data_IF_547193783551
#
_entry.id   IF_547193783551
#
_cell.length_a   1.000
_cell.length_b   1.000
_cell.length_c   1.000
_cell.angle_alpha   90.00
_cell.angle_beta   90.00
_cell.angle_gamma   90.00
#
_symmetry.space_group_name_H-M   'P 1'
#
loop_
_entity.id
_entity.type
_entity.pdbx_description
1 polymer ?
#
# COMPACT_ATOMS: atom_id res chain seq x y z
N UNK A 1 12.56 41.23 22.98
CA UNK A 1 11.28 41.58 21.89
C UNK A 1 11.94 40.96 20.45
N UNK A 2 13.33 41.34 20.01
CA UNK A 2 13.70 41.24 18.98
C UNK A 2 14.14 39.51 18.22
N UNK A 3 14.44 38.85 19.14
CA UNK A 3 14.42 37.46 19.18
C UNK A 3 13.36 36.28 18.89
N UNK A 4 12.23 37.02 19.42
CA UNK A 4 11.13 36.26 18.95
C UNK A 4 10.37 36.84 17.94
N UNK A 5 10.42 37.23 16.64
CA UNK A 5 10.23 37.71 15.58
C UNK A 5 10.96 36.37 14.67
N UNK A 6 12.04 36.23 14.92
CA UNK A 6 12.34 34.94 14.00
C UNK A 6 12.70 33.70 14.34
N UNK A 7 12.26 33.90 16.03
CA UNK A 7 11.76 32.23 16.42
C UNK A 7 10.61 31.84 15.84
N UNK A 8 9.66 32.38 16.08
CA UNK A 8 8.60 32.12 15.72
C UNK A 8 8.64 31.69 13.69
N UNK A 9 8.67 32.38 13.37
CA UNK A 9 8.51 32.09 11.76
C UNK A 9 9.23 30.74 11.72
N UNK A 10 10.98 30.75 12.62
CA UNK A 10 11.87 29.81 12.06
C UNK A 10 10.95 28.33 13.04
N UNK A 11 10.37 28.46 13.76
CA UNK A 11 9.29 27.12 14.66
C UNK A 11 8.43 26.95 13.33
N UNK A 12 7.70 27.55 13.07
CA UNK A 12 6.94 27.27 11.79
C UNK A 12 7.09 26.76 10.81
N UNK A 13 8.32 27.17 10.26
CA UNK A 13 8.92 26.55 9.08
C UNK A 13 9.39 24.81 9.36
N UNK A 14 9.75 24.77 10.45
CA UNK A 14 10.33 23.54 10.92
C UNK A 14 8.91 22.31 11.00
N UNK A 15 7.42 22.91 11.69
CA UNK A 15 6.26 22.13 11.68
C UNK A 15 5.79 21.82 10.61
N UNK A 16 5.76 22.57 9.17
CA UNK A 16 5.52 22.89 7.93
C UNK A 16 5.92 21.40 7.31
N UNK A 17 7.08 21.23 8.00
CA UNK A 17 7.95 19.59 7.17
C UNK A 17 6.82 18.35 7.51
N UNK A 18 7.06 18.59 8.76
CA UNK A 18 6.24 17.15 9.45
C UNK A 18 4.65 16.55 8.96
N UNK A 19 4.73 17.19 7.60
CA UNK A 19 3.13 16.44 6.84
C UNK A 19 3.83 15.48 6.00
N UNK A 20 4.61 14.39 6.51
CA UNK A 20 4.25 12.82 6.25
C UNK A 20 3.01 12.42 6.26
N UNK A 21 2.38 11.88 5.34
CA UNK A 21 1.45 10.68 6.07
C UNK A 21 1.29 10.27 7.47
N UNK A 22 0.94 10.16 8.26
CA UNK A 22 1.29 9.64 9.75
C UNK A 22 0.26 8.31 9.73
N UNK A 23 1.00 7.04 8.98
CA UNK A 23 0.70 5.60 8.87
C UNK A 23 0.31 5.69 10.55
N UNK A 24 -0.82 4.58 10.91
CA UNK A 24 -0.94 4.09 11.97
C UNK A 24 -0.30 2.99 12.33
N UNK A 25 -0.14 2.39 11.11
CA UNK A 25 1.60 1.32 11.25
C UNK A 25 2.77 1.54 11.92
N UNK A 26 2.72 0.86 12.54
CA UNK A 26 4.32 1.04 13.04
C UNK A 26 5.43 -0.42 12.33
N UNK A 27 5.35 0.35 10.95
CA UNK A 27 6.63 -0.32 10.15
C UNK A 27 7.81 -0.70 10.29
N UNK A 28 8.18 -1.25 10.95
CA UNK A 28 9.74 -1.53 11.44
C UNK A 28 10.11 -1.42 9.72
N UNK A 29 10.12 -0.65 9.32
CA UNK A 29 11.99 -0.52 8.25
C UNK A 29 12.70 -0.77 8.96
N UNK A 30 13.25 -2.37 8.70
CA UNK A 30 14.73 -2.28 9.05
C UNK A 30 15.17 -1.03 8.46
N UNK A 31 15.94 -0.36 9.26
CA UNK A 31 16.39 1.03 9.12
C UNK A 31 17.20 1.43 7.68
N UNK A 32 16.51 2.76 7.18
CA UNK A 32 16.65 3.47 6.08
C UNK A 32 18.62 3.23 5.97
N UNK A 33 19.13 2.36 6.77
CA UNK A 33 20.93 2.18 6.09
C UNK A 33 20.89 1.33 5.46
N UNK A 34 22.10 1.28 4.52
CA UNK A 34 22.28 0.14 3.76
C UNK A 34 22.59 -1.06 4.49
N UNK A 35 21.69 -1.99 4.58
CA UNK A 35 21.64 -3.01 5.08
C UNK A 35 22.56 -4.19 4.12
N UNK A 36 23.35 -4.49 4.69
CA UNK A 36 25.01 -5.51 3.85
C UNK A 36 24.30 -6.61 3.72
N UNK A 37 23.35 -7.30 4.21
CA UNK A 37 22.60 -8.61 4.11
C UNK A 37 21.75 -8.40 3.22
N UNK A 38 21.18 -6.92 2.45
CA UNK A 38 20.40 -7.36 1.63
C UNK A 38 20.43 -7.83 0.88
N UNK A 39 19.69 -9.08 0.14
CA UNK A 39 20.19 -9.93 -1.01
C UNK A 39 18.73 -9.15 -1.97
N UNK A 40 19.08 -8.48 -3.32
CA UNK A 40 18.79 -8.00 -4.30
C UNK A 40 18.31 -9.27 -4.98
N UNK A 41 16.96 -10.21 -5.37
CA UNK A 41 16.74 -11.45 -6.06
C UNK A 41 17.07 -10.66 -7.88
N UNK A 42 17.62 -11.37 -8.47
CA UNK A 42 17.89 -10.79 -9.94
C UNK A 42 17.02 -11.66 -10.62
N UNK A 43 16.12 -11.44 -11.56
CA UNK A 43 16.18 -12.37 -12.71
C UNK A 43 16.91 -13.81 -13.37
N UNK A 44 16.80 -14.50 -14.10
CA UNK A 44 17.12 -15.51 -14.84
C UNK A 44 17.82 -14.57 -16.05
N UNK A 45 19.49 -15.15 -16.36
CA UNK A 45 19.81 -14.88 -17.32
C UNK A 45 19.24 -15.07 -18.62
N UNK A 46 18.78 -14.16 -19.44
CA UNK A 46 18.42 -15.01 -20.82
C UNK A 46 20.00 -14.84 -21.91
N UNK A 47 19.51 -16.73 -22.10
CA UNK A 47 20.70 -16.44 -23.39
C UNK A 47 19.82 -16.45 -24.70
N UNK A 48 20.79 -15.86 -25.52
CA UNK A 48 20.28 -15.48 -26.71
C UNK A 48 20.48 -16.60 -27.61
N UNK A 49 19.63 -16.80 -28.76
CA UNK A 49 19.71 -18.07 -29.21
C UNK A 49 20.61 -18.30 -30.33
N UNK A 50 21.22 -17.53 -30.36
CA UNK A 50 23.13 -17.04 -31.05
C UNK A 50 23.93 -16.56 -30.51
N UNK A 51 24.88 -17.26 -29.92
CA UNK A 51 25.97 -16.25 -29.77
C UNK A 51 26.94 -15.91 -30.78
N UNK A 52 26.79 -16.28 -31.95
CA UNK A 52 27.36 -15.59 -33.24
C UNK A 52 26.79 -14.17 -33.51
N UNK A 53 25.56 -13.94 -33.39
CA UNK A 53 25.26 -12.60 -33.54
C UNK A 53 24.41 -12.37 -32.35
N UNK A 54 25.49 -11.25 -31.47
CA UNK A 54 24.91 -10.57 -30.21
C UNK A 54 24.53 -9.38 -30.76
N UNK A 55 22.96 -8.91 -30.26
CA UNK A 55 22.01 -7.72 -30.05
C UNK A 55 23.43 -6.50 -29.91
N UNK A 56 23.27 -5.28 -30.53
CA UNK A 56 24.24 -4.09 -30.63
C UNK A 56 23.68 -3.99 -28.87
N UNK A 57 25.01 -3.30 -28.01
CA UNK A 57 24.42 -2.91 -26.66
C UNK A 57 23.59 -1.77 -26.87
N UNK A 58 22.94 -1.80 -25.91
CA UNK A 58 22.03 -0.82 -25.18
C UNK A 58 22.61 0.31 -24.74
N UNK A 59 23.40 1.13 -24.30
CA UNK A 59 23.80 1.98 -23.49
C UNK A 59 22.34 3.06 -23.18
N UNK A 60 22.53 2.83 -21.65
CA UNK A 60 21.91 3.94 -20.86
C UNK A 60 20.33 2.90 -21.17
N UNK A 61 20.29 1.55 -21.33
CA UNK A 61 19.19 0.88 -21.29
C UNK A 61 18.39 -0.04 -19.83
N UNK A 62 17.87 -0.51 -19.42
CA UNK A 62 17.35 -1.10 -18.46
C UNK A 62 17.96 -2.50 -18.22
N UNK A 63 18.71 -2.98 -17.21
CA UNK A 63 18.98 -4.18 -17.53
C UNK A 63 17.91 -4.79 -17.15
N UNK A 64 17.64 -6.38 -18.13
CA UNK A 64 16.57 -7.59 -18.07
C UNK A 64 16.94 -8.26 -16.78
N UNK A 65 17.99 -8.61 -16.10
CA UNK A 65 18.57 -9.04 -15.38
C UNK A 65 18.11 -8.24 -13.49
N UNK A 66 17.23 -7.42 -13.55
CA UNK A 66 16.81 -6.42 -12.39
C UNK A 66 15.60 -7.01 -12.03
N UNK A 67 15.60 -6.65 -10.71
CA UNK A 67 14.50 -7.40 -10.57
C UNK A 67 12.92 -5.96 -10.49
N UNK A 68 12.09 -6.40 -11.22
CA UNK A 68 11.01 -5.84 -11.75
C UNK A 68 9.50 -6.46 -10.73
N UNK A 69 9.59 -6.65 -9.27
CA UNK A 69 8.23 -7.19 -8.40
C UNK A 69 6.96 -6.86 -9.08
N UNK A 70 7.00 -5.37 -8.94
CA UNK A 70 5.02 -4.71 -9.99
C UNK A 70 4.93 -5.69 -10.89
N UNK A 71 5.99 -5.36 -12.26
CA UNK A 71 5.55 -5.78 -13.33
C UNK A 71 5.18 -7.49 -13.12
N UNK A 72 6.53 -8.15 -12.53
CA UNK A 72 6.16 -9.84 -12.51
C UNK A 72 5.03 -9.88 -11.74
N UNK A 73 4.67 -9.26 -10.56
CA UNK A 73 3.31 -9.57 -9.80
C UNK A 73 1.93 -9.13 -10.80
N UNK A 74 1.83 -8.09 -11.40
CA UNK A 74 0.97 -7.88 -12.14
C UNK A 74 1.29 -9.29 -13.69
N UNK A 75 2.06 -9.54 -14.15
CA UNK A 75 2.16 -10.59 -15.32
C UNK A 75 1.65 -11.83 -14.57
N UNK A 76 2.00 -12.32 -13.36
CA UNK A 76 1.64 -13.35 -12.90
C UNK A 76 -0.20 -13.48 -12.46
N UNK A 77 -0.62 -11.92 -12.14
CA UNK A 77 -1.67 -11.95 -12.00
C UNK A 77 -2.86 -11.92 -13.09
N UNK A 78 -2.27 -12.20 -14.67
CA UNK A 78 -2.54 -12.30 -15.70
C UNK A 78 -2.94 -10.47 -16.45
N UNK A 79 -2.39 -10.01 -15.90
CA UNK A 79 -1.93 -8.37 -15.98
C UNK A 79 -1.02 -7.99 -17.00
N UNK A 80 -0.92 -6.68 -17.65
CA UNK A 80 -0.21 -6.17 -18.14
C UNK A 80 0.07 -4.98 -17.64
N UNK A 81 1.46 -4.51 -17.41
CA UNK A 81 2.10 -3.34 -16.78
C UNK A 81 2.13 -2.42 -17.50
N UNK A 82 1.41 -1.08 -17.38
CA UNK A 82 1.25 -0.18 -18.05
C UNK A 82 -0.04 0.11 -19.33
N UNK A 83 -0.27 -0.53 -19.41
CA UNK A 83 -1.52 -1.53 -20.52
C UNK A 83 -2.62 -0.33 -20.42
N UNK A 84 -2.72 0.43 -19.37
CA UNK A 84 -4.17 1.09 -18.60
C UNK A 84 -4.89 0.29 -18.14
N UNK A 85 -6.09 0.72 -17.48
CA UNK A 85 -6.89 -0.08 -17.27
C UNK A 85 -8.43 -0.16 -18.26
N UNK A 86 -7.85 -0.56 -19.90
CA UNK A 86 -8.85 -0.94 -20.38
C UNK A 86 -9.91 -1.80 -19.83
N UNK A 87 -10.77 -1.55 -18.87
CA UNK A 87 -11.29 -2.23 -17.85
C UNK A 87 -12.17 -2.46 -19.01
N UNK A 88 -12.84 -3.80 -19.32
CA UNK A 88 -14.14 -4.73 -19.72
C UNK A 88 -15.22 -3.75 -20.04
N UNK A 89 -15.38 -2.86 -20.75
CA UNK A 89 -16.37 -1.44 -20.93
C UNK A 89 -17.66 -2.66 -20.81
N UNK A 90 -17.87 -3.61 -20.61
CA UNK A 90 -19.15 -4.42 -21.04
C UNK A 90 -19.21 -4.92 -19.68
N UNK A 91 -18.40 -5.17 -18.64
CA UNK A 91 -18.20 -5.38 -17.37
C UNK A 91 -18.35 -3.87 -16.92
N UNK A 92 -17.72 -2.91 -17.04
CA UNK A 92 -17.96 -2.16 -16.48
C UNK A 92 -19.28 -1.04 -17.11
N UNK A 93 -20.55 -0.98 -17.81
CA UNK A 93 -21.35 -0.78 -17.85
C UNK A 93 -22.28 -1.74 -16.76
N UNK A 94 -22.11 -3.21 -16.68
CA UNK A 94 -22.65 -3.73 -15.74
C UNK A 94 -22.58 -3.77 -14.30
N UNK A 95 -21.66 -3.56 -13.92
CA UNK A 95 -21.49 -3.18 -12.54
C UNK A 95 -21.61 -1.65 -12.23
N UNK A 96 -21.40 -0.57 -13.05
CA UNK A 96 -22.14 0.40 -13.00
C UNK A 96 -23.53 0.74 -12.97
N UNK A 97 -24.68 -0.02 -13.51
CA UNK A 97 -25.86 -0.20 -13.88
C UNK A 97 -26.56 0.88 -13.26
N UNK A 98 -26.71 0.61 -11.61
CA UNK A 98 -27.23 0.96 -10.04
C UNK A 98 -26.12 2.40 -9.74
N UNK A 99 -25.72 3.22 -10.71
CA UNK A 99 -24.76 3.98 -10.46
C UNK A 99 -24.08 3.89 -9.81
N UNK A 100 -22.84 4.63 -9.44
CA UNK A 100 -21.81 5.30 -8.71
C UNK A 100 -21.77 6.20 -8.26
N UNK A 101 -20.75 7.04 -7.13
CA UNK A 101 -20.47 8.38 -7.02
C UNK A 101 -18.87 8.00 -7.41
N UNK A 102 -18.51 9.03 -8.06
CA UNK A 102 -17.09 8.68 -9.22
C UNK A 102 -16.21 9.48 -7.72
N UNK A 103 -16.84 10.21 -6.75
CA UNK A 103 -15.51 11.09 -6.11
C UNK A 103 -15.43 10.16 -5.01
N UNK A 104 -16.61 8.74 -4.81
CA UNK A 104 -15.81 7.91 -3.47
C UNK A 104 -14.85 8.01 -2.77
N UNK A 105 -14.14 7.72 -3.90
CA UNK A 105 -12.55 7.32 -3.19
C UNK A 105 -11.57 8.64 -2.59
N UNK A 106 -12.23 9.86 -3.63
CA UNK A 106 -11.53 11.07 -2.99
C UNK A 106 -12.47 11.59 -1.66
N UNK A 107 -13.43 11.46 -1.42
CA UNK A 107 -14.45 11.30 -0.22
C UNK A 107 -13.94 10.91 1.03
N UNK A 108 -13.83 8.83 1.07
CA UNK A 108 -13.41 8.95 1.77
C UNK A 108 -11.88 8.55 2.17
N UNK A 109 -10.99 8.62 1.37
CA UNK A 109 -9.94 9.28 1.40
C UNK A 109 -9.46 10.44 2.38
N UNK A 110 -10.27 11.16 1.86
CA UNK A 110 -10.41 12.74 3.16
C UNK A 110 -11.08 12.06 4.79
N UNK A 111 -12.28 11.44 4.35
CA UNK A 111 -12.45 11.42 5.71
C UNK A 111 -11.74 10.40 6.70
N UNK A 112 -11.22 9.07 6.15
CA UNK A 112 -9.82 8.64 6.85
C UNK A 112 -9.02 8.65 7.20
N UNK A 113 -8.22 10.31 6.23
CA UNK A 113 -7.43 10.85 7.04
C UNK A 113 -7.41 11.82 8.36
N UNK A 114 -9.02 12.38 8.22
CA UNK A 114 -9.35 13.04 9.40
C UNK A 114 -9.98 12.15 10.59
N UNK A 115 -10.31 10.92 10.19
CA UNK A 115 -10.45 9.80 11.26
C UNK A 115 -9.58 9.93 11.85
N UNK A 116 -8.16 8.81 11.28
CA UNK A 116 -7.11 8.64 11.86
C UNK A 116 -6.17 10.25 12.55
N UNK A 117 -6.28 11.62 12.26
CA UNK A 117 -6.08 12.58 12.49
C UNK A 117 -6.93 12.73 14.75
N UNK A 118 -7.89 12.39 14.31
CA UNK A 118 -8.56 12.50 15.45
C UNK A 118 -8.33 11.36 16.31
N UNK A 119 -8.25 10.00 16.25
CA UNK A 119 -7.73 9.07 17.12
C UNK A 119 -6.49 9.04 16.97
N UNK A 120 -5.49 9.67 16.25
CA UNK A 120 -4.17 9.78 16.93
C UNK A 120 -3.54 10.92 18.17
N UNK A 121 -4.62 11.84 17.92
CA UNK A 121 -4.08 13.38 19.26
C UNK A 121 -4.62 12.77 20.82
N UNK A 122 -5.38 11.65 21.10
CA UNK A 122 -5.41 11.57 22.28
C UNK A 122 -4.50 10.21 22.89
N UNK A 123 -3.59 10.17 22.43
CA UNK A 123 -2.71 9.11 22.83
C UNK A 123 -0.54 9.96 23.18
N UNK A 124 -1.06 10.64 23.63
CA UNK A 124 0.68 11.53 24.11
C UNK A 124 1.08 11.02 25.47
N UNK A 125 -0.08 10.14 25.95
CA UNK A 125 0.59 9.73 27.53
C UNK A 125 1.70 8.36 27.29
N UNK A 126 1.33 7.68 26.17
CA UNK A 126 1.67 6.27 25.82
C UNK A 126 3.59 6.35 25.24
N UNK A 127 4.24 5.90 26.04
CA UNK A 127 5.75 5.86 25.85
C UNK A 127 6.22 4.25 24.90
N UNK A 128 5.05 3.42 25.05
CA UNK A 128 5.21 2.12 24.30
C UNK A 128 4.76 2.32 22.66
N UNK A 129 5.45 1.68 22.20
CA UNK A 129 5.63 1.67 20.31
C UNK A 129 4.45 0.36 19.83
N UNK A 130 3.60 0.33 19.90
CA UNK A 130 2.57 -0.82 19.59
C UNK A 130 2.09 -0.31 18.40
N UNK A 131 1.49 -0.74 17.33
CA UNK A 131 0.31 -0.66 15.91
C UNK A 131 -0.36 -0.01 16.31
N UNK A 132 -1.06 0.87 16.07
CA UNK A 132 -2.36 1.58 16.33
C UNK A 132 -3.58 1.85 15.42
N UNK A 133 -2.62 0.92 14.16
CA UNK A 133 -4.11 0.48 12.97
C UNK A 133 -5.42 -0.16 13.77
N UNK A 134 -4.78 -1.72 13.94
CA UNK A 134 -5.86 -2.20 14.97
C UNK A 134 -6.88 -1.48 15.78
N UNK A 135 -5.98 -0.93 16.65
CA UNK A 135 -7.08 -0.19 17.80
C UNK A 135 -7.73 1.10 17.52
N UNK A 136 -7.40 1.61 16.67
CA UNK A 136 -8.51 2.89 15.74
C UNK A 136 -9.25 2.41 15.07
N UNK A 137 -9.52 0.85 14.53
CA UNK A 137 -10.32 0.40 13.44
C UNK A 137 -11.02 -0.77 13.99
N UNK A 138 -10.79 -0.98 15.33
CA UNK A 138 -11.59 -2.05 15.99
C UNK A 138 -12.74 -2.05 15.80
N UNK A 139 -13.84 -1.05 15.61
CA UNK A 139 -15.05 -0.43 15.46
C UNK A 139 -15.97 -0.73 14.46
N UNK A 140 -15.10 -1.04 13.06
CA UNK A 140 -15.17 -1.36 11.81
C UNK A 140 -13.96 -2.67 11.11
N UNK A 141 -13.56 -3.65 12.38
CA UNK A 141 -13.24 -4.83 12.30
C UNK A 141 -14.62 -5.83 12.50
N UNK A 142 -14.59 -6.65 11.38
CA UNK A 142 -15.46 -7.56 11.65
C UNK A 142 -14.20 -9.18 12.31
N UNK A 143 -15.28 -9.53 13.14
CA UNK A 143 -15.20 -10.90 13.62
C UNK A 143 -15.27 -12.41 12.87
N UNK A 144 -13.94 -12.33 12.37
CA UNK A 144 -14.03 -13.15 11.14
C UNK A 144 -14.64 -14.62 11.20
N UNK A 145 -14.85 -15.30 12.33
CA UNK A 145 -15.74 -16.80 12.65
C UNK A 145 -17.15 -16.38 12.91
N UNK A 146 -17.62 -15.30 13.68
CA UNK A 146 -18.93 -14.89 13.76
C UNK A 146 -19.51 -14.71 12.59
N UNK A 147 -18.48 -14.20 11.67
CA UNK A 147 -19.30 -14.09 9.80
C UNK A 147 -19.46 -14.78 9.32
N UNK A 148 -18.34 -16.06 9.46
CA UNK A 148 -18.11 -17.74 8.69
C UNK A 148 -19.64 -18.02 9.23
N UNK A 149 -19.86 -18.05 10.36
CA UNK A 149 -20.86 -18.46 11.09
C UNK A 149 -22.26 -18.22 10.55
N UNK A 150 -22.01 -16.74 10.62
CA UNK A 150 -23.22 -16.08 9.95
C UNK A 150 -23.95 -16.70 8.28
N UNK A 151 -22.73 -16.92 7.19
CA UNK A 151 -22.81 -16.93 5.98
C UNK A 151 -22.97 -18.64 6.18
N UNK A 152 -22.53 -19.74 7.02
CA UNK A 152 -23.24 -20.92 7.16
C UNK A 152 -24.80 -21.13 7.46
N UNK A 153 -25.16 -19.79 8.18
CA UNK A 153 -26.36 -19.96 8.40
C UNK A 153 -27.72 -20.27 7.54
N UNK A 154 -27.22 -19.08 6.27
CA UNK A 154 -27.88 -18.39 5.50
C UNK A 154 -27.64 -19.10 4.36
N UNK A 155 -26.98 -20.50 4.60
CA UNK A 155 -26.68 -21.23 3.08
C UNK A 155 -25.81 -20.64 2.13
N UNK A 156 -24.82 -19.73 2.55
CA UNK A 156 -23.63 -19.06 1.47
C UNK A 156 -22.29 -19.78 1.46
N UNK A 157 -21.99 -20.31 0.38
CA UNK A 157 -20.68 -21.32 0.43
C UNK A 157 -19.61 -20.27 0.75
N UNK A 158 -18.98 -20.76 1.46
CA UNK A 158 -17.85 -20.38 1.99
C UNK A 158 -16.50 -21.48 2.00
N UNK A 159 -15.49 -20.83 1.35
CA UNK A 159 -14.04 -21.50 1.99
C UNK A 159 -13.90 -22.43 3.19
N UNK A 160 -13.00 -23.17 3.34
CA UNK A 160 -12.58 -23.38 4.49
C UNK A 160 -11.73 -22.91 5.04
N UNK A 161 -11.97 -22.77 6.12
CA UNK A 161 -11.43 -21.49 7.19
C UNK A 161 -10.19 -22.11 8.38
N UNK A 162 -9.29 -21.85 7.70
CA UNK A 162 -7.94 -21.85 8.57
C UNK A 162 -8.39 -22.49 10.34
N UNK A 163 -7.53 -23.09 11.41
CA UNK A 163 -7.88 -23.37 12.67
C UNK A 163 -7.74 -22.30 13.77
N UNK A 164 -8.60 -22.20 14.03
CA UNK A 164 -8.09 -21.35 15.43
C UNK A 164 -7.26 -21.22 16.31
N UNK A 165 -5.90 -20.58 16.48
CA UNK A 165 -4.98 -20.18 17.16
C UNK A 165 -5.28 -20.55 18.43
#
# INVERSE_FOLDING_TARGET
MRGFFIALPAVLALVACSGGERTLHNSRALGDSPDEFRVSPSKTLEIPDSMAFLPAPTPGGVNRADATPLVDAIAALGGTYGAGVTGDAALMAEVSRYGYDPEVRAELAEADADFRRRKTGLSWFRIFRNDRYFAAYRGQALDAYAELERFRSVGVAVPSAPPAN
#
